data_IF_091502086640
#
_entry.id   IF_091502086640
#
_cell.length_a   1.000
_cell.length_b   1.000
_cell.length_c   1.000
_cell.angle_alpha   90.00
_cell.angle_beta   90.00
_cell.angle_gamma   90.00
#
_symmetry.space_group_name_H-M   'P 1'
#
loop_
_entity.id
_entity.type
_entity.pdbx_description
1 polymer ?
#
# COMPACT_ATOMS: atom_id res chain seq x y z
N UNK A 1 -48.65 26.76 18.46
CA UNK A 1 -47.16 26.03 17.41
C UNK A 1 -45.99 25.84 17.87
N UNK A 2 -45.31 24.66 18.49
CA UNK A 2 -44.34 24.00 18.78
C UNK A 2 -43.37 23.93 17.41
N UNK A 3 -42.11 24.33 17.49
CA UNK A 3 -41.05 23.96 16.38
C UNK A 3 -40.23 23.15 16.86
N UNK A 4 -39.83 22.40 16.11
CA UNK A 4 -39.06 21.41 16.67
C UNK A 4 -37.35 21.57 16.21
N UNK A 5 -36.60 21.68 17.12
CA UNK A 5 -35.50 22.50 17.07
C UNK A 5 -34.83 20.98 16.11
N UNK A 6 -34.05 21.21 15.42
CA UNK A 6 -33.49 20.10 13.94
C UNK A 6 -31.70 19.91 14.74
N UNK A 7 -31.46 19.04 15.47
CA UNK A 7 -30.07 18.82 16.04
C UNK A 7 -28.83 18.51 14.92
N UNK A 8 -28.90 18.63 14.19
CA UNK A 8 -27.69 18.70 13.36
C UNK A 8 -26.71 18.39 13.57
N UNK A 9 -26.61 16.68 13.98
CA UNK A 9 -25.21 16.38 14.25
C UNK A 9 -24.39 16.17 13.21
N UNK A 10 -23.60 17.20 13.57
CA UNK A 10 -21.75 17.12 12.49
C UNK A 10 -21.35 15.96 13.02
N UNK A 11 -21.13 15.18 12.40
CA UNK A 11 -20.02 13.59 13.00
C UNK A 11 -18.77 14.51 12.16
N UNK A 12 -17.59 15.07 13.26
CA UNK A 12 -16.58 15.32 12.53
C UNK A 12 -15.98 13.70 12.22
N UNK A 13 -16.00 13.79 11.45
CA UNK A 13 -14.95 12.62 10.59
C UNK A 13 -13.48 13.19 11.13
N UNK A 14 -12.90 12.55 12.05
CA UNK A 14 -11.43 12.53 12.28
C UNK A 14 -10.21 12.03 11.38
N UNK A 15 -10.43 12.65 10.29
CA UNK A 15 -9.27 12.35 9.54
C UNK A 15 -8.12 11.79 9.72
N UNK A 16 -7.83 10.26 9.66
CA UNK A 16 -6.66 9.60 9.77
C UNK A 16 -5.02 10.26 8.86
N UNK A 17 -4.17 10.80 9.50
CA UNK A 17 -2.95 11.50 8.86
C UNK A 17 -2.24 10.38 7.82
N UNK A 18 -2.13 10.58 6.22
CA UNK A 18 -1.47 9.97 5.35
C UNK A 18 -0.31 10.36 5.09
N UNK A 19 1.42 9.35 4.80
CA UNK A 19 2.50 10.37 4.67
C UNK A 19 2.54 10.33 3.15
N UNK A 20 1.32 9.93 2.43
CA UNK A 20 1.40 9.99 0.69
C UNK A 20 0.41 10.74 -0.09
N UNK A 21 0.15 10.46 -1.30
CA UNK A 21 -1.12 10.71 -2.14
C UNK A 21 -1.92 10.60 -0.94
N UNK A 22 -3.77 11.02 -1.52
CA UNK A 22 -4.67 10.33 -1.01
C UNK A 22 -5.31 9.26 -1.70
N UNK A 23 -4.43 8.21 -1.73
CA UNK A 23 -4.83 6.59 -2.45
C UNK A 23 -6.15 5.95 -1.59
N UNK A 24 -7.11 6.49 -0.86
CA UNK A 24 -7.98 6.17 0.04
C UNK A 24 -9.23 5.44 -0.73
N UNK A 25 -8.95 5.34 -2.21
CA UNK A 25 -9.51 5.09 -3.04
C UNK A 25 -9.27 3.84 -3.24
N UNK A 26 -8.32 3.54 -3.47
CA UNK A 26 -7.60 1.75 -3.54
C UNK A 26 -7.57 0.99 -1.99
N UNK A 27 -7.49 1.53 -0.96
CA UNK A 27 -7.45 0.90 0.61
C UNK A 27 -8.46 0.01 0.34
N UNK A 28 -8.76 -1.04 1.19
CA UNK A 28 -9.63 -1.90 1.18
C UNK A 28 -9.86 -2.35 2.33
N UNK A 29 -10.38 -1.20 3.60
CA UNK A 29 -9.95 -1.65 4.84
C UNK A 29 -11.44 -1.98 5.04
N UNK A 30 -11.93 -2.92 5.86
CA UNK A 30 -13.04 -3.47 6.55
C UNK A 30 -13.24 -3.01 7.90
N UNK A 31 -14.25 -1.89 8.10
CA UNK A 31 -14.33 -2.55 10.13
C UNK A 31 -15.32 -3.01 10.26
N UNK A 32 -15.56 -3.93 11.54
CA UNK A 32 -16.22 -4.66 12.25
C UNK A 32 -17.52 -4.06 13.15
N UNK A 33 -18.37 -3.78 12.52
CA UNK A 33 -19.74 -2.84 13.57
C UNK A 33 -20.87 -3.57 14.01
N UNK A 34 -20.78 -3.41 15.28
CA UNK A 34 -21.91 -3.57 16.05
C UNK A 34 -23.08 -4.11 15.63
N UNK A 35 -23.38 -2.63 14.88
CA UNK A 35 -24.42 -3.15 14.30
C UNK A 35 -25.02 -4.27 13.14
N UNK A 36 -23.41 -5.08 12.65
CA UNK A 36 -23.96 -5.62 11.70
C UNK A 36 -23.60 -7.15 12.66
N UNK A 37 -23.65 -7.50 13.64
CA UNK A 37 -24.10 -8.68 14.37
C UNK A 37 -25.21 -9.97 13.70
N UNK A 38 -24.28 -10.90 13.59
CA UNK A 38 -25.35 -12.42 13.43
C UNK A 38 -25.98 -11.87 11.88
N UNK A 39 -25.01 -10.96 10.86
CA UNK A 39 -25.85 -10.47 9.21
C UNK A 39 -25.07 -11.22 8.51
N UNK A 40 -25.10 -11.51 7.31
CA UNK A 40 -24.28 -11.67 6.16
C UNK A 40 -24.72 -11.25 4.80
N UNK A 41 -23.55 -10.41 4.39
CA UNK A 41 -23.28 -9.70 3.42
C UNK A 41 -23.15 -10.47 2.06
N UNK A 42 -23.52 -10.24 0.75
CA UNK A 42 -22.33 -9.93 -0.48
C UNK A 42 -21.76 -8.49 -0.89
N UNK A 43 -20.19 -8.99 -0.15
CA UNK A 43 -19.49 -8.16 -0.89
C UNK A 43 -18.84 -8.01 -2.25
N UNK A 44 -19.23 -7.06 -3.07
CA UNK A 44 -18.16 -7.05 -4.37
C UNK A 44 -17.32 -5.81 -4.74
N UNK A 45 -16.06 -6.43 -4.83
CA UNK A 45 -14.72 -5.18 -5.33
C UNK A 45 -14.60 -5.46 -6.84
N UNK A 46 -14.52 -4.20 -7.22
CA UNK A 46 -13.91 -4.42 -8.78
C UNK A 46 -13.14 -3.20 -8.64
N UNK A 47 -11.58 -3.51 -9.71
CA UNK A 47 -10.73 -2.70 -9.38
C UNK A 47 -10.27 -2.97 -10.97
N UNK A 48 -11.01 -1.91 -12.27
CA UNK A 48 -10.31 -1.68 -13.96
C UNK A 48 -9.29 -0.60 -13.30
N UNK A 49 -7.91 -1.08 -14.32
CA UNK A 49 -6.54 -0.60 -14.48
C UNK A 49 -6.00 -0.52 -15.92
N UNK A 50 -5.51 0.49 -16.07
CA UNK A 50 -4.59 1.05 -17.27
C UNK A 50 -2.98 1.75 -16.95
N UNK A 51 -2.08 1.37 -16.61
CA UNK A 51 -0.74 2.11 -16.23
C UNK A 51 0.42 1.54 -17.02
N UNK A 52 1.00 2.89 -17.65
CA UNK A 52 1.92 2.32 -18.11
C UNK A 52 2.98 3.50 -17.41
N UNK A 53 4.16 2.34 -17.97
CA UNK A 53 5.19 3.37 -17.38
C UNK A 53 6.31 3.26 -18.78
N UNK A 54 6.45 4.59 -19.16
CA UNK A 54 7.36 4.99 -20.20
C UNK A 54 8.58 5.56 -19.94
N UNK A 55 9.59 4.33 -18.96
CA UNK A 55 10.83 4.59 -18.95
C UNK A 55 11.66 3.95 -20.31
N UNK A 56 12.52 4.91 -20.39
CA UNK A 56 13.29 4.54 -21.52
C UNK A 56 14.77 4.01 -21.19
N UNK A 57 15.14 2.47 -21.51
CA UNK A 57 15.63 1.84 -20.74
C UNK A 57 17.47 2.46 -21.93
N UNK A 58 17.48 2.66 -22.77
CA UNK A 58 18.44 3.52 -23.61
C UNK A 58 19.30 4.47 -23.09
N UNK A 59 18.39 5.21 -22.32
CA UNK A 59 18.68 6.65 -21.33
C UNK A 59 18.97 6.50 -19.85
N UNK A 60 18.29 5.29 -19.44
CA UNK A 60 18.28 4.78 -18.03
C UNK A 60 18.62 3.21 -17.71
N UNK A 61 19.44 2.33 -18.17
CA UNK A 61 19.51 1.28 -17.88
C UNK A 61 19.10 0.69 -16.59
N UNK A 62 18.75 1.02 -15.65
CA UNK A 62 18.30 0.43 -14.17
C UNK A 62 16.70 0.53 -14.21
N UNK A 63 16.37 1.12 -15.02
CA UNK A 63 14.71 0.86 -15.10
C UNK A 63 14.30 0.05 -16.70
N UNK A 64 13.06 -0.32 -16.54
CA UNK A 64 12.72 -0.74 -18.18
C UNK A 64 11.26 -0.34 -17.81
N UNK A 65 10.02 0.28 -18.70
CA UNK A 65 9.04 0.75 -19.15
C UNK A 65 8.16 -0.39 -19.57
N UNK A 66 7.09 -0.61 -19.00
CA UNK A 66 5.78 -1.78 -18.70
C UNK A 66 4.63 -1.66 -18.88
N UNK A 67 3.58 -1.72 -19.26
CA UNK A 67 2.37 -1.41 -19.00
C UNK A 67 1.45 -2.58 -18.46
N UNK A 68 0.48 -2.28 -17.69
CA UNK A 68 -0.28 -2.87 -16.87
C UNK A 68 -1.75 -2.74 -17.28
N UNK A 69 -2.28 -3.87 -17.85
CA UNK A 69 -3.99 -3.35 -18.30
C UNK A 69 -4.96 -4.62 -18.12
N UNK A 70 -5.39 -4.31 -17.35
CA UNK A 70 -6.74 -5.32 -16.77
C UNK A 70 -7.82 -5.31 -15.97
N UNK A 71 -8.41 -5.77 -15.17
CA UNK A 71 -9.04 -5.81 -14.00
C UNK A 71 -9.23 -6.91 -12.83
N UNK A 72 -9.54 -6.73 -11.98
CA UNK A 72 -9.75 -7.59 -10.70
C UNK A 72 -10.96 -7.18 -10.26
N UNK A 73 -11.26 -8.52 -9.85
CA UNK A 73 -13.09 -8.99 -9.89
C UNK A 73 -13.13 -9.99 -8.32
N UNK A 74 -13.61 -9.53 -7.33
CA UNK A 74 -13.29 -9.88 -6.43
C UNK A 74 -15.14 -9.85 -5.23
N UNK A 75 -15.75 -11.13 -5.48
CA UNK A 75 -17.12 -11.47 -4.90
C UNK A 75 -16.83 -11.94 -3.66
N UNK A 76 -17.42 -11.82 -2.31
CA UNK A 76 -17.45 -12.35 -0.97
C UNK A 76 -18.08 -12.50 -0.23
N UNK A 77 -18.44 -13.67 0.51
CA UNK A 77 -19.74 -13.52 1.80
C UNK A 77 -19.04 -12.97 2.79
N UNK A 78 -19.10 -12.09 3.77
CA UNK A 78 -19.12 -11.33 4.83
C UNK A 78 -19.87 -11.88 6.35
N UNK A 79 -19.90 -12.58 6.63
CA UNK A 79 -20.60 -13.23 8.10
C UNK A 79 -20.01 -12.75 8.89
N UNK A 80 -21.02 -11.46 9.69
CA UNK A 80 -20.29 -10.72 11.27
C UNK A 80 -21.03 -12.10 12.72
N UNK A 81 -20.36 -12.54 13.01
CA UNK A 81 -20.33 -14.06 13.64
C UNK A 81 -20.91 -13.44 14.93
N UNK A 82 -20.47 -12.45 15.49
CA UNK A 82 -20.34 -11.41 16.81
C UNK A 82 -20.22 -9.83 16.44
N UNK A 83 -20.63 -8.97 17.39
CA UNK A 83 -19.78 -7.63 17.16
C UNK A 83 -18.73 -7.37 17.18
N UNK A 84 -17.85 -8.17 17.22
CA UNK A 84 -16.34 -8.47 16.82
C UNK A 84 -15.66 -9.33 16.47
N UNK A 85 -16.18 -10.56 15.51
CA UNK A 85 -15.61 -11.23 14.91
C UNK A 85 -16.62 -11.24 13.32
N UNK A 86 -15.87 -10.94 12.61
CA UNK A 86 -16.36 -11.42 11.03
C UNK A 86 -15.00 -12.33 10.46
N UNK A 87 -15.99 -13.43 9.32
CA UNK A 87 -15.69 -14.25 8.36
C UNK A 87 -15.53 -13.80 6.92
N UNK A 88 -15.10 -13.96 6.41
CA UNK A 88 -14.89 -13.44 4.96
C UNK A 88 -14.31 -14.81 4.53
N UNK A 89 -15.17 -15.31 3.18
CA UNK A 89 -15.05 -16.40 2.10
C UNK A 89 -15.30 -15.91 0.70
N UNK A 90 -14.58 -15.65 -0.10
CA UNK A 90 -14.78 -15.32 -1.70
C UNK A 90 -13.74 -15.91 -2.45
N UNK A 91 -13.19 -15.41 -3.77
CA UNK A 91 -12.69 -15.79 -4.58
C UNK A 91 -12.01 -14.09 -5.52
N UNK A 92 -10.79 -14.06 -5.40
CA UNK A 92 -10.05 -12.95 -6.41
C UNK A 92 -9.63 -13.68 -8.13
N UNK A 93 -10.19 -12.97 -8.55
CA UNK A 93 -10.11 -13.21 -9.87
C UNK A 93 -8.96 -12.00 -10.09
N UNK A 94 -8.05 -11.91 -11.61
CA UNK A 94 -7.20 -11.10 -12.07
C UNK A 94 -7.23 -11.43 -13.54
N UNK A 95 -7.58 -10.56 -14.52
CA UNK A 95 -7.53 -10.46 -15.76
C UNK A 95 -6.38 -9.42 -16.20
N UNK A 96 -5.36 -9.85 -16.67
CA UNK A 96 -3.95 -9.26 -17.69
C UNK A 96 -5.16 -8.79 -19.04
N UNK A 97 -5.23 -7.71 -19.92
CA UNK A 97 -6.07 -8.07 -21.00
C UNK A 97 -4.49 -8.52 -22.04
N UNK A 98 -4.60 -9.46 -23.07
CA UNK A 98 -4.29 -10.00 -23.93
C UNK A 98 -3.66 -11.29 -23.77
N UNK A 99 -3.57 -11.66 -22.35
CA UNK A 99 -3.57 -13.10 -22.19
C UNK A 99 -5.32 -13.79 -22.48
N UNK A 100 -4.72 -14.63 -22.34
CA UNK A 100 -5.95 -16.34 -23.26
C UNK A 100 -6.79 -16.56 -21.72
N UNK A 101 -5.92 -16.43 -20.43
CA UNK A 101 -6.61 -16.99 -19.12
C UNK A 101 -6.93 -15.61 -18.15
N UNK A 102 -7.17 -15.96 -17.02
CA UNK A 102 -7.07 -15.42 -15.91
C UNK A 102 -5.58 -15.03 -15.35
N UNK A 103 -4.97 -14.12 -15.05
CA UNK A 103 -3.58 -14.24 -14.53
C UNK A 103 -3.65 -14.61 -13.27
N UNK A 104 -4.58 -14.36 -12.16
CA UNK A 104 -4.32 -14.63 -10.87
C UNK A 104 -5.90 -15.48 -10.79
N UNK A 105 -6.49 -16.71 -10.02
CA UNK A 105 -7.22 -17.03 -9.48
C UNK A 105 -7.08 -17.66 -7.83
N UNK A 106 -7.37 -17.11 -7.12
CA UNK A 106 -7.04 -17.50 -5.62
C UNK A 106 -8.52 -17.56 -5.09
N UNK A 107 -8.55 -18.25 -3.40
CA UNK A 107 -9.27 -18.25 -2.68
C UNK A 107 -9.23 -16.67 -1.93
N UNK A 108 -10.34 -16.56 -1.56
CA UNK A 108 -10.67 -15.57 -0.42
C UNK A 108 -10.71 -16.33 0.84
N UNK A 109 -9.78 -15.89 2.26
CA UNK A 109 -10.72 -15.86 3.41
C UNK A 109 -9.80 -15.32 4.16
N UNK A 110 -10.61 -14.77 5.18
CA UNK A 110 -9.87 -13.91 6.42
C UNK A 110 -11.05 -13.66 7.63
N UNK A 111 -10.32 -14.32 8.12
CA UNK A 111 -11.20 -13.84 9.92
C UNK A 111 -10.45 -12.35 10.68
N UNK A 112 -11.17 -11.22 11.10
CA UNK A 112 -11.10 -10.56 11.79
C UNK A 112 -11.78 -10.32 13.05
N UNK A 113 -11.19 -10.17 14.59
CA UNK A 113 -11.81 -10.01 15.61
C UNK A 113 -10.98 -8.03 15.38
N UNK A 114 -12.15 -7.90 16.07
CA UNK A 114 -11.93 -6.06 16.08
C UNK A 114 -12.12 -5.81 17.51
N UNK A 115 -11.89 -4.92 18.34
CA UNK A 115 -12.55 -4.46 19.42
C UNK A 115 -11.74 -3.14 20.01
N UNK A 116 -12.62 -1.99 20.10
CA UNK A 116 -12.28 -0.65 19.48
C UNK A 116 -11.36 -0.46 18.82
N UNK A 117 -9.97 0.38 19.30
CA UNK A 117 -9.11 0.56 18.40
C UNK A 117 -8.17 -0.59 18.12
N UNK A 118 -8.17 -1.87 18.63
CA UNK A 118 -7.28 -3.12 18.25
C UNK A 118 -7.88 -3.54 17.38
N UNK A 119 -7.24 -4.57 16.36
CA UNK A 119 -8.09 -5.48 15.06
C UNK A 119 -6.57 -6.62 15.31
N UNK A 120 -7.34 -8.25 15.16
CA UNK A 120 -6.22 -8.89 14.73
C UNK A 120 -6.90 -9.61 13.78
N UNK A 121 -6.53 -9.46 12.77
CA UNK A 121 -6.54 -10.42 10.98
C UNK A 121 -5.59 -11.35 11.03
N UNK A 122 -6.54 -12.44 10.65
CA UNK A 122 -6.01 -14.12 9.76
C UNK A 122 -6.78 -14.42 8.51
N UNK A 123 -5.40 -14.66 7.85
CA UNK A 123 -5.96 -14.95 5.98
C UNK A 123 -5.54 -14.22 5.28
N UNK A 124 -6.40 -13.62 4.47
CA UNK A 124 -6.41 -12.15 3.78
C UNK A 124 -6.31 -11.05 4.41
N UNK A 125 -5.42 -10.18 4.40
CA UNK A 125 -4.69 -9.13 5.28
C UNK A 125 -5.29 -7.89 4.62
N UNK A 126 -5.37 -6.87 5.46
CA UNK A 126 -5.84 -5.40 4.69
C UNK A 126 -4.64 -4.89 4.38
N UNK A 127 -3.92 -5.18 3.53
CA UNK A 127 -2.76 -5.59 2.51
C UNK A 127 -2.26 -4.05 1.60
N UNK A 128 -1.48 -4.03 0.94
CA UNK A 128 -0.84 -2.65 0.01
C UNK A 128 -0.55 -1.53 0.24
N UNK A 129 -1.54 -0.44 0.06
CA UNK A 129 -2.02 0.76 0.96
C UNK A 129 -2.39 0.82 2.25
N UNK A 130 -3.22 0.13 2.42
CA UNK A 130 -3.72 -0.15 4.19
C UNK A 130 -2.63 0.32 5.10
N UNK A 131 -1.42 -0.99 4.75
CA UNK A 131 -0.08 -0.40 5.25
C UNK A 131 0.25 0.87 5.90
N UNK A 132 0.59 2.02 4.76
CA UNK A 132 0.64 3.38 5.02
C UNK A 132 2.42 3.59 4.84
N UNK A 133 2.78 2.58 4.47
CA UNK A 133 4.36 2.56 3.83
C UNK A 133 4.73 3.68 2.76
N UNK A 134 5.89 4.08 2.82
CA UNK A 134 6.44 5.34 1.55
C UNK A 134 6.85 4.46 0.80
N UNK A 135 7.02 4.92 -0.57
CA UNK A 135 7.16 4.27 -1.37
C UNK A 135 8.26 3.47 -1.70
N UNK A 136 9.18 4.26 -1.29
CA UNK A 136 10.26 3.57 -1.57
C UNK A 136 10.97 2.34 -0.65
N UNK A 137 10.17 2.06 0.18
CA UNK A 137 9.80 0.80 0.97
C UNK A 137 8.81 -0.18 0.31
N UNK A 138 7.24 0.50 0.10
CA UNK A 138 6.20 -0.50 -0.13
C UNK A 138 5.82 0.14 -1.45
N UNK A 139 5.84 -0.66 -2.92
CA UNK A 139 5.28 -0.15 -4.31
C UNK A 139 3.52 -0.10 -4.21
N UNK A 140 3.29 1.56 -5.09
CA UNK A 140 1.83 1.23 -5.12
C UNK A 140 1.06 0.59 -6.01
N UNK A 141 2.57 -0.28 -7.19
CA UNK A 141 1.53 -1.02 -7.84
C UNK A 141 1.28 -2.44 -7.48
N UNK A 142 1.75 -2.98 -6.21
CA UNK A 142 0.96 -4.19 -5.82
C UNK A 142 -0.30 -3.95 -5.63
N UNK A 143 -0.59 -3.02 -5.72
CA UNK A 143 -2.73 -2.90 -5.61
C UNK A 143 -3.22 -3.13 -7.33
N UNK A 144 -2.25 -3.30 -8.19
CA UNK A 144 -2.46 -3.95 -9.70
C UNK A 144 -2.08 -5.24 -9.55
N UNK A 145 -0.88 -5.55 -9.39
CA UNK A 145 0.11 -6.82 -9.71
C UNK A 145 0.41 -7.61 -8.75
N UNK A 146 0.10 -7.47 -7.41
CA UNK A 146 0.04 -8.40 -6.47
C UNK A 146 -0.25 -7.76 -5.03
N UNK A 147 -2.48 -7.97 -4.95
CA UNK A 147 -3.20 -7.08 -4.16
C UNK A 147 -3.70 -8.36 -2.93
N UNK A 148 -3.38 -9.41 -2.77
CA UNK A 148 -3.65 -10.68 -2.22
C UNK A 148 -2.34 -10.73 -1.63
N UNK A 149 -2.33 -10.41 0.02
CA UNK A 149 -1.32 -10.74 1.12
C UNK A 149 -1.82 -11.45 2.04
N UNK A 150 -1.53 -12.58 2.53
CA UNK A 150 -2.01 -13.90 3.07
C UNK A 150 -1.19 -13.95 4.75
N UNK A 151 -1.50 -14.10 5.70
CA UNK A 151 -0.95 -14.78 7.08
C UNK A 151 -1.61 -13.65 8.48
N UNK A 152 -1.22 -12.84 8.93
CA UNK A 152 -1.33 -12.35 10.07
C UNK A 152 -1.27 -10.82 9.90
N UNK A 153 -2.18 -9.94 10.75
CA UNK A 153 -2.12 -8.61 11.02
C UNK A 153 -2.58 -8.45 12.16
N UNK A 154 -1.72 -7.56 12.83
CA UNK A 154 -2.47 -6.94 14.13
C UNK A 154 -2.46 -5.34 13.61
N UNK A 155 -3.47 -4.65 14.20
CA UNK A 155 -3.71 -2.82 13.90
C UNK A 155 -3.95 -2.80 15.06
N UNK A 156 -3.86 -1.68 15.66
CA UNK A 156 -4.18 -0.37 16.52
C UNK A 156 -4.31 1.00 15.63
N UNK A 157 -5.86 1.46 15.59
CA UNK A 157 -5.96 2.45 15.41
C UNK A 157 -6.33 4.09 16.26
N UNK A 158 -6.10 4.56 16.57
CA UNK A 158 -6.65 5.79 17.93
C UNK A 158 -6.44 7.05 16.88
N UNK A 159 -6.97 7.98 17.80
CA UNK A 159 -6.72 9.45 17.01
C UNK A 159 -4.79 9.71 16.63
N UNK A 160 -4.60 8.93 17.98
CA UNK A 160 -2.86 9.67 17.98
C UNK A 160 -1.55 8.95 17.53
N UNK A 161 -2.72 7.47 17.17
CA UNK A 161 -1.73 6.27 17.17
C UNK A 161 -2.02 5.39 15.84
N UNK A 162 -1.49 4.90 15.16
CA UNK A 162 -1.66 4.13 13.92
C UNK A 162 -0.37 3.34 14.28
N UNK A 163 -0.95 1.60 14.68
CA UNK A 163 0.20 0.62 14.07
C UNK A 163 -0.30 -0.46 13.44
N UNK A 164 0.35 -0.40 12.88
CA UNK A 164 -0.09 -1.87 11.51
C UNK A 164 1.36 -3.00 11.47
N UNK A 165 1.37 -4.41 12.11
CA UNK A 165 2.19 -5.05 11.95
C UNK A 165 1.91 -6.62 11.14
N UNK A 166 2.53 -6.92 10.51
CA UNK A 166 2.29 -8.00 9.46
C UNK A 166 3.00 -8.56 8.79
N UNK A 167 2.41 -10.19 8.90
CA UNK A 167 3.57 -11.15 8.15
C UNK A 167 2.78 -11.86 6.71
N UNK A 168 3.38 -12.01 5.81
CA UNK A 168 2.46 -12.13 4.27
C UNK A 168 3.40 -13.33 3.85
N UNK A 169 2.81 -14.45 4.17
CA UNK A 169 3.63 -15.68 3.82
C UNK A 169 3.27 -15.86 2.04
N UNK A 170 4.13 -15.39 1.32
CA UNK A 170 4.29 -15.46 -0.26
C UNK A 170 4.15 -16.55 -0.61
N UNK A 171 5.09 -17.27 -0.25
CA UNK A 171 5.61 -19.30 -0.45
C UNK A 171 5.67 -19.95 0.58
N UNK A 172 4.59 -20.86 0.36
CA UNK A 172 5.08 -21.76 1.33
C UNK A 172 5.96 -23.39 0.45
N UNK A 173 6.80 -23.94 1.66
CA UNK A 173 7.45 -25.32 0.83
C UNK A 173 6.90 -26.41 1.71
N UNK A 174 7.15 -27.34 1.28
CA UNK A 174 7.01 -28.59 1.68
C UNK A 174 8.38 -29.58 1.39
N UNK A 175 8.74 -30.63 2.39
CA UNK A 175 9.90 -31.81 2.19
C UNK A 175 10.25 -31.90 0.75
N UNK A 176 11.09 -31.67 -0.27
CA UNK A 176 11.72 -31.75 -1.14
C UNK A 176 11.13 -30.97 -2.22
N UNK A 177 10.47 -29.41 -2.19
CA UNK A 177 9.76 -29.03 -2.63
C UNK A 177 11.08 -28.12 -3.48
N UNK A 178 11.68 -27.96 -4.78
CA UNK A 178 12.77 -27.27 -5.26
C UNK A 178 12.69 -25.98 -5.46
N UNK A 179 11.86 -25.19 -4.62
CA UNK A 179 11.66 -23.42 -4.66
C UNK A 179 12.23 -23.12 -3.07
N UNK A 180 12.19 -21.98 -3.08
CA UNK A 180 12.37 -21.61 -1.50
C UNK A 180 11.21 -20.88 -1.23
N UNK A 181 11.39 -21.02 0.24
CA UNK A 181 10.42 -19.86 0.40
C UNK A 181 10.39 -19.10 0.64
N UNK A 182 9.09 -18.03 0.41
CA UNK A 182 9.61 -16.36 0.74
C UNK A 182 8.36 -15.86 1.40
N UNK A 183 8.58 -14.83 2.22
CA UNK A 183 7.37 -14.12 2.80
C UNK A 183 8.17 -12.84 3.29
N UNK A 184 7.33 -11.73 3.70
CA UNK A 184 7.35 -10.34 3.87
C UNK A 184 6.81 -9.90 5.09
N UNK A 185 7.51 -9.37 5.83
CA UNK A 185 7.22 -9.16 7.12
C UNK A 185 7.24 -7.49 7.29
N UNK A 186 6.04 -6.59 7.83
CA UNK A 186 6.27 -5.32 7.99
C UNK A 186 5.59 -5.01 9.34
N UNK A 187 6.00 -3.52 9.71
CA UNK A 187 6.09 -2.43 10.65
C UNK A 187 5.80 -1.09 10.14
N UNK A 188 4.62 -0.54 11.10
CA UNK A 188 4.35 0.80 10.66
C UNK A 188 3.59 1.19 11.50
N UNK A 189 4.51 2.69 12.36
CA UNK A 189 4.10 3.16 13.76
C UNK A 189 3.92 4.62 13.42
N UNK A 190 2.98 5.33 13.17
CA UNK A 190 2.47 6.73 13.42
C UNK A 190 1.81 7.27 14.48
N UNK A 191 2.79 8.10 15.46
CA UNK A 191 2.47 8.27 16.48
C UNK A 191 2.48 10.06 16.09
N UNK A 192 1.07 10.71 16.20
CA UNK A 192 0.91 11.87 16.60
C UNK A 192 1.61 12.64 17.64
N UNK A 193 2.07 13.34 17.64
CA UNK A 193 3.03 14.58 18.79
C UNK A 193 2.00 15.43 18.69
N UNK A 194 1.85 16.17 18.34
CA UNK A 194 1.26 17.17 18.07
C UNK A 194 -0.37 17.26 17.33
N UNK A 195 -1.24 17.85 18.25
CA UNK A 195 -2.97 17.73 17.82
C UNK A 195 -3.22 19.14 18.10
N UNK A 196 -2.94 20.18 16.72
CA UNK A 196 -3.76 21.71 16.34
C UNK A 196 -4.96 21.67 16.09
N UNK A 197 -5.55 22.23 15.77
CA UNK A 197 -7.11 22.37 15.73
C UNK A 197 -6.84 22.61 13.88
N UNK A 198 -5.60 23.30 13.22
CA UNK A 198 -5.08 22.95 11.69
C UNK A 198 -4.31 22.40 11.32
N UNK A 199 -3.15 22.02 12.26
CA UNK A 199 -1.80 21.70 12.44
C UNK A 199 -1.56 20.43 13.33
N UNK A 200 -0.89 18.90 12.07
CA UNK A 200 -0.66 18.66 13.08
C UNK A 200 0.89 17.74 12.97
N UNK A 201 1.68 17.30 14.02
CA UNK A 201 2.54 16.33 13.72
C UNK A 201 2.90 15.27 14.07
N UNK A 202 3.14 14.53 13.44
CA UNK A 202 3.43 12.82 13.14
C UNK A 202 4.48 12.48 12.81
N UNK A 203 5.26 11.43 14.05
CA UNK A 203 6.62 10.91 13.63
C UNK A 203 6.19 9.55 13.24
N UNK A 204 6.51 8.72 12.07
CA UNK A 204 6.15 7.39 11.59
C UNK A 204 7.62 6.68 11.61
N UNK A 205 7.46 5.63 12.16
CA UNK A 205 8.39 4.30 12.23
C UNK A 205 8.19 3.23 10.85
N UNK A 206 8.67 3.20 10.19
CA UNK A 206 8.33 2.30 9.41
C UNK A 206 9.55 0.74 9.06
N UNK A 207 9.04 -0.37 8.54
CA UNK A 207 9.99 -1.54 8.80
C UNK A 207 9.32 -2.32 7.57
N UNK A 208 10.04 -3.01 6.79
CA UNK A 208 9.95 -4.18 6.19
C UNK A 208 11.52 -4.80 6.02
N UNK A 209 10.84 -6.11 6.02
CA UNK A 209 12.07 -7.49 5.86
C UNK A 209 11.46 -8.15 4.92
N UNK A 210 12.27 -8.89 3.74
CA UNK A 210 11.57 -10.13 3.15
C UNK A 210 12.69 -10.57 3.27
N UNK A 211 12.07 -11.79 3.36
CA UNK A 211 13.18 -12.90 3.65
C UNK A 211 12.73 -13.94 2.32
N UNK A 212 13.83 -14.85 1.71
CA UNK A 212 13.51 -15.84 0.82
C UNK A 212 14.71 -16.53 1.39
N UNK A 213 14.43 -18.12 1.16
CA UNK A 213 15.24 -19.28 2.15
C UNK A 213 14.93 -20.67 2.03
N UNK A 214 14.99 -21.09 2.94
CA UNK A 214 14.67 -22.76 2.96
C UNK A 214 14.37 -23.35 4.76
N UNK A 215 14.04 -24.23 4.60
CA UNK A 215 13.62 -24.50 6.46
C UNK A 215 15.18 -25.70 6.64
N UNK A 216 14.75 -25.24 7.82
CA UNK A 216 16.07 -25.53 8.71
C UNK A 216 16.33 -26.93 8.08
N UNK A 217 17.85 -27.25 8.67
CA UNK A 217 17.95 -28.72 8.12
C UNK A 217 17.38 -29.24 6.66
N UNK A 218 17.12 -28.62 6.02
CA UNK A 218 16.95 -29.24 4.40
C UNK A 218 17.75 -28.40 3.48
N UNK A 219 18.58 -29.56 3.06
CA UNK A 219 19.31 -29.14 1.63
C UNK A 219 19.21 -28.43 0.37
N UNK A 220 19.10 -26.90 0.78
CA UNK A 220 18.37 -26.65 -0.29
C UNK A 220 19.40 -25.85 -1.68
N UNK A 221 18.71 -25.60 -2.80
CA UNK A 221 20.29 -25.58 -3.73
C UNK A 221 20.28 -23.85 -3.92
N UNK A 222 19.68 -23.37 -3.06
CA UNK A 222 20.05 -21.69 -3.31
C UNK A 222 19.99 -21.09 -2.33
N UNK A 223 20.71 -19.86 -2.47
CA UNK A 223 21.38 -19.16 -1.43
C UNK A 223 20.00 -18.21 -0.74
N UNK A 224 20.08 -18.28 0.97
CA UNK A 224 19.37 -17.76 1.39
C UNK A 224 19.53 -15.90 1.84
N UNK A 225 18.07 -15.67 1.61
CA UNK A 225 18.38 -13.94 1.36
C UNK A 225 17.41 -13.31 2.58
N UNK A 226 17.98 -12.05 3.32
CA UNK A 226 17.20 -11.58 4.15
C UNK A 226 17.27 -10.17 3.80
N UNK A 227 16.65 -8.89 3.29
CA UNK A 227 16.71 -7.56 3.36
C UNK A 227 15.71 -7.21 4.24
N UNK A 228 16.20 -6.20 4.92
CA UNK A 228 15.62 -4.74 5.50
C UNK A 228 15.63 -3.75 5.15
N UNK A 229 14.36 -3.12 5.00
CA UNK A 229 14.44 -1.75 4.77
C UNK A 229 13.55 -1.24 6.07
N UNK A 230 14.17 0.12 6.15
CA UNK A 230 13.59 0.92 7.61
C UNK A 230 13.50 2.10 6.94
N UNK A 231 12.65 3.51 7.66
CA UNK A 231 12.03 4.71 7.33
C UNK A 231 11.84 5.23 9.50
N UNK A 232 12.24 6.29 9.18
CA UNK A 232 12.33 7.43 10.51
C UNK A 232 11.57 8.94 9.97
N UNK A 233 10.91 9.02 9.99
CA UNK A 233 10.66 10.47 9.10
C UNK A 233 9.57 11.28 10.37
N UNK A 234 9.22 12.68 9.72
CA UNK A 234 8.50 13.31 10.22
C UNK A 234 7.62 14.03 9.17
N UNK A 235 5.80 14.01 9.80
CA UNK A 235 5.29 14.51 9.09
C UNK A 235 4.08 15.68 9.45
N UNK A 236 4.09 16.82 8.93
CA UNK A 236 3.60 17.97 8.92
C UNK A 236 2.31 17.84 8.16
N UNK A 237 0.87 18.04 8.90
CA UNK A 237 -0.21 18.35 7.84
C UNK A 237 -0.89 19.52 8.59
N UNK A 238 -1.40 20.27 7.67
CA UNK A 238 -1.86 20.93 7.83
C UNK A 238 -3.26 21.14 7.44
N UNK A 239 -4.51 22.23 8.03
CA UNK A 239 -5.89 21.96 7.24
C UNK A 239 -6.53 23.35 7.14
N UNK A 240 -7.01 23.70 5.69
CA UNK A 240 -7.59 24.98 5.44
C UNK A 240 -8.70 25.07 4.92
N UNK A 241 -9.70 26.40 5.12
CA UNK A 241 -10.79 26.38 4.60
C UNK A 241 -10.87 26.58 2.77
N UNK A 242 -9.30 27.34 2.21
CA UNK A 242 -9.34 27.45 0.96
C UNK A 242 -9.82 26.41 0.05
N UNK A 243 -9.03 26.90 -1.38
CA UNK A 243 -9.21 26.16 -2.53
C UNK A 243 -8.25 24.79 -2.24
N UNK A 244 -6.77 24.83 -1.47
CA UNK A 244 -6.09 23.66 -0.81
C UNK A 244 -7.05 23.43 0.30
N UNK A 245 -7.09 22.12 0.53
CA UNK A 245 -7.74 22.07 1.75
C UNK A 245 -6.76 20.90 2.70
N UNK A 246 -5.68 20.85 1.71
CA UNK A 246 -5.06 20.18 2.99
C UNK A 246 -3.45 20.45 2.73
N UNK A 247 -2.55 20.42 3.01
CA UNK A 247 -1.15 20.52 3.19
C UNK A 247 -0.12 19.58 3.84
N UNK A 248 0.47 18.54 2.76
CA UNK A 248 1.07 17.85 3.93
C UNK A 248 2.48 18.21 3.19
N UNK A 249 3.75 18.40 4.54
CA UNK A 249 4.99 17.93 4.01
C UNK A 249 5.63 17.02 4.79
N UNK A 250 6.17 16.02 4.37
CA UNK A 250 7.00 14.82 4.90
C UNK A 250 8.90 14.75 4.58
N UNK A 251 9.45 14.02 5.57
CA UNK A 251 10.68 13.79 5.09
C UNK A 251 11.07 12.65 5.66
N UNK A 252 11.82 11.90 5.49
CA UNK A 252 12.33 10.56 6.04
C UNK A 252 13.58 10.18 5.48
N UNK A 253 14.29 9.71 6.97
CA UNK A 253 15.54 8.67 7.00
C UNK A 253 15.25 7.71 6.49
N UNK A 254 15.83 7.18 4.99
CA UNK A 254 15.30 5.35 4.40
C UNK A 254 16.42 4.75 4.77
N UNK A 255 16.79 3.52 5.52
CA UNK A 255 18.19 2.57 5.04
C UNK A 255 17.26 1.07 4.93
N UNK A 256 18.15 0.67 3.86
CA UNK A 256 18.79 -0.71 3.46
C UNK A 256 19.77 -1.83 4.49
N UNK A 257 19.33 -2.46 4.45
CA UNK A 257 20.41 -3.65 5.06
C UNK A 257 20.10 -4.85 4.43
N UNK A 258 21.01 -6.03 4.21
CA UNK A 258 21.12 -6.83 3.76
C UNK A 258 21.97 -7.63 4.77
N UNK A 259 20.79 -9.11 6.04
CA UNK A 259 21.48 -9.77 6.74
C UNK A 259 21.78 -10.90 5.97
N UNK A 260 21.78 -11.17 5.11
CA UNK A 260 22.67 -12.34 4.55
C UNK A 260 24.07 -12.41 4.81
N UNK A 261 24.55 -14.09 4.85
CA UNK A 261 25.89 -13.84 4.98
C UNK A 261 26.63 -13.96 3.59
N UNK A 262 26.17 -14.40 2.63
CA UNK A 262 26.74 -14.19 1.43
C UNK A 262 26.31 -13.25 0.89
N UNK A 263 27.02 -11.98 0.08
CA UNK A 263 26.54 -10.99 -0.86
C UNK A 263 25.64 -11.53 -1.50
N UNK A 264 24.20 -11.36 -1.94
CA UNK A 264 23.90 -11.60 -2.99
C UNK A 264 23.07 -10.32 -4.47
N UNK A 265 23.21 -9.58 -3.18
CA UNK A 265 23.13 -8.15 -3.58
C UNK A 265 24.57 -7.24 -3.79
N UNK A 266 24.63 -6.21 -4.89
CA UNK A 266 26.29 -5.56 -5.10
C UNK A 266 26.54 -4.73 -3.63
N UNK A 267 24.91 -4.52 -2.96
CA UNK A 267 25.54 -3.29 -2.08
C UNK A 267 24.67 -4.37 -0.39
N UNK A 268 25.63 -4.45 0.29
CA UNK A 268 25.26 -4.85 1.96
C UNK A 268 24.45 -3.74 2.79
N UNK A 269 24.52 -2.99 2.79
CA UNK A 269 23.80 -1.59 3.21
C UNK A 269 23.90 -0.62 2.16
N UNK A 270 22.91 0.31 2.49
CA UNK A 270 22.63 1.83 1.86
C UNK A 270 21.74 2.50 2.59
N UNK A 271 21.85 3.73 2.05
CA UNK A 271 20.78 4.88 2.61
C UNK A 271 20.10 6.13 1.73
N UNK A 272 18.81 6.61 2.43
CA UNK A 272 18.34 7.80 1.35
C UNK A 272 17.42 8.79 2.14
N UNK A 273 17.54 9.85 1.55
CA UNK A 273 16.15 10.85 2.03
C UNK A 273 15.39 10.87 1.07
N UNK A 274 14.16 11.06 1.38
CA UNK A 274 12.76 11.01 1.14
C UNK A 274 12.02 12.09 1.29
N UNK A 275 11.87 13.66 0.62
CA UNK A 275 10.87 14.20 0.90
C UNK A 275 10.05 14.25 0.13
N UNK A 276 8.46 14.73 0.34
CA UNK A 276 7.42 14.93 0.02
C UNK A 276 6.97 16.00 0.45
N UNK A 277 6.33 17.02 -0.77
CA UNK A 277 5.09 18.10 -0.45
C UNK A 277 3.95 17.65 -1.30
N UNK A 278 2.58 18.09 -0.46
CA UNK A 278 1.29 17.65 -1.06
C UNK A 278 0.35 19.00 -0.70
N UNK A 279 -0.27 18.94 -1.67
CA UNK A 279 -1.34 20.14 -1.97
C UNK A 279 -2.61 19.00 -2.60
N UNK A 280 -3.59 19.15 -1.57
CA UNK A 280 -5.19 18.91 -1.59
C UNK A 280 -5.92 19.42 -2.30
N UNK A 281 -6.85 19.55 -3.17
CA UNK A 281 -7.81 20.62 -3.02
C UNK A 281 -9.06 19.87 -2.87
N UNK A 282 -9.88 21.20 -3.07
CA UNK A 282 -11.45 20.79 -2.83
C UNK A 282 -12.11 19.82 -3.59
N UNK A 283 -11.50 20.13 -5.24
CA UNK A 283 -11.81 19.19 -6.48
C UNK A 283 -11.42 18.28 -6.57
N UNK A 284 -10.88 17.21 -5.90
CA UNK A 284 -10.20 15.67 -5.40
C UNK A 284 -9.07 16.07 -6.62
N UNK A 285 -8.52 16.92 -6.76
CA UNK A 285 -7.05 16.42 -7.06
C UNK A 285 -5.72 16.87 -6.36
N UNK A 286 -4.82 15.99 -6.17
CA UNK A 286 -4.02 16.34 -5.38
C UNK A 286 -2.61 16.44 -6.08
N UNK A 287 -1.59 17.27 -5.64
CA UNK A 287 -0.37 17.62 -6.70
C UNK A 287 0.83 17.20 -5.45
N UNK A 288 1.44 16.34 -5.70
CA UNK A 288 2.47 15.81 -4.65
C UNK A 288 3.72 16.13 -5.34
N UNK A 289 5.08 17.14 -5.37
CA UNK A 289 6.40 17.00 -5.50
C UNK A 289 7.21 16.10 -4.93
N UNK A 290 7.93 15.31 -5.01
CA UNK A 290 8.85 14.58 -4.04
C UNK A 290 10.37 14.57 -4.66
N UNK A 291 11.01 14.41 -3.55
CA UNK A 291 12.43 14.41 -4.04
C UNK A 291 13.29 12.88 -3.29
N UNK A 292 13.89 12.44 -4.42
CA UNK A 292 14.86 11.01 -3.51
C UNK A 292 16.26 11.63 -3.87
N UNK A 293 17.12 10.84 -2.91
CA UNK A 293 17.94 11.08 -2.32
C UNK A 293 19.08 9.45 -1.98
N UNK A 294 19.02 8.24 -2.74
CA UNK A 294 19.54 7.31 -2.46
C UNK A 294 21.01 6.59 -3.10
N UNK A 295 21.59 6.41 -1.47
CA UNK A 295 23.38 5.90 -1.66
C UNK A 295 22.75 4.16 -1.32
N UNK A 296 23.61 3.76 -2.71
CA UNK A 296 23.26 2.39 -2.43
C UNK A 296 22.16 2.00 -1.55
N UNK A 297 20.87 1.78 -2.00
CA UNK A 297 19.41 1.53 -1.36
C UNK A 297 18.78 0.62 -2.72
N UNK A 298 19.18 -0.23 -1.62
CA UNK A 298 17.84 -1.41 -2.19
C UNK A 298 16.60 -1.68 -1.76
N UNK A 299 15.55 -2.11 -2.41
CA UNK A 299 14.49 -2.51 -2.02
C UNK A 299 13.90 -3.77 -3.10
N UNK A 300 13.14 -4.90 -2.27
CA UNK A 300 12.45 -5.82 -2.70
C UNK A 300 10.78 -5.00 -3.06
N UNK A 301 10.25 -4.87 -1.78
CA UNK A 301 8.94 -4.77 -1.99
C UNK A 301 8.47 -3.32 -2.68
N UNK A 302 9.96 -2.02 -2.45
CA UNK A 302 9.31 -0.89 -2.58
C UNK A 302 9.31 -0.68 -4.54
N UNK A 303 9.06 0.95 -4.74
CA UNK A 303 8.89 1.52 -6.09
C UNK A 303 10.39 1.29 -6.90
N UNK A 304 10.17 0.70 -8.17
CA UNK A 304 11.04 -0.02 -8.95
C UNK A 304 12.12 1.23 -9.56
N UNK A 305 11.42 2.78 -9.36
CA UNK A 305 12.61 3.73 -9.79
C UNK A 305 13.75 4.25 -8.47
N UNK A 306 13.76 3.58 -7.12
CA UNK A 306 14.13 3.69 -5.83
C UNK A 306 15.71 3.51 -5.78
N UNK A 307 15.50 2.15 -6.21
CA UNK A 307 16.74 1.56 -6.26
C UNK A 307 18.01 1.42 -6.54
N UNK A 308 18.99 1.42 -5.73
CA UNK A 308 19.95 1.53 -6.90
C UNK A 308 21.31 0.62 -7.95
N UNK A 309 19.96 -0.65 -8.03
CA UNK A 309 20.23 -1.75 -9.05
C UNK A 309 19.06 -1.98 -9.32
N UNK A 310 18.97 -2.40 -11.26
CA UNK A 310 17.94 -2.92 -11.54
C UNK A 310 17.43 -4.00 -11.35
N UNK A 311 15.99 -3.87 -10.95
CA UNK A 311 15.29 -5.18 -10.34
C UNK A 311 15.52 -6.02 -12.16
N UNK A 312 15.75 -5.98 -12.91
CA UNK A 312 15.75 -6.25 -14.31
C UNK A 312 17.00 -7.20 -14.60
N UNK A 313 18.20 -6.67 -14.46
CA UNK A 313 19.60 -6.47 -14.53
C UNK A 313 20.64 -6.34 -13.28
N UNK A 314 20.28 -7.27 -12.63
CA UNK A 314 21.56 -6.74 -11.49
C UNK A 314 22.94 -6.23 -11.79
N UNK A 315 23.54 -6.31 -13.36
CA UNK A 315 24.84 -5.58 -13.42
C UNK A 315 24.72 -4.08 -13.89
N UNK A 316 23.34 -3.25 -14.04
CA UNK A 316 23.24 -2.54 -14.42
C UNK A 316 22.74 -1.74 -12.86
N UNK A 317 23.93 -1.10 -11.90
CA UNK A 317 23.70 -0.21 -10.71
C UNK A 317 24.57 1.20 -10.86
N UNK A 318 24.08 1.33 -10.09
CA UNK A 318 24.55 3.41 -9.70
C UNK A 318 24.93 3.21 -7.88
N UNK A 319 26.01 3.91 -7.49
CA UNK A 319 25.75 4.24 -6.26
C UNK A 319 25.28 5.38 -5.58
N UNK A 320 24.78 6.03 -6.47
CA UNK A 320 24.33 7.43 -6.08
C UNK A 320 22.90 7.43 -6.99
N UNK A 321 21.24 7.62 -6.55
CA UNK A 321 19.96 8.12 -7.32
C UNK A 321 19.20 9.21 -6.81
N UNK A 322 19.12 10.05 -7.51
CA UNK A 322 18.77 11.26 -7.25
C UNK A 322 17.48 11.65 -8.32
N UNK A 323 16.15 11.56 -8.17
CA UNK A 323 15.02 12.07 -8.54
C UNK A 323 14.05 13.10 -8.13
N UNK A 324 13.49 13.73 -8.72
CA UNK A 324 12.44 14.85 -8.79
C UNK A 324 11.55 14.20 -8.88
N UNK A 325 10.10 13.99 -8.26
CA UNK A 325 8.96 13.31 -8.87
C UNK A 325 7.53 14.35 -8.74
N UNK A 326 7.07 14.45 -9.47
CA UNK A 326 6.19 14.96 -9.37
C UNK A 326 4.94 14.04 -9.91
N UNK A 327 3.42 13.87 -8.67
CA UNK A 327 2.70 12.98 -9.10
C UNK A 327 1.33 14.53 -9.28
N UNK A 328 0.62 13.63 -10.01
CA UNK A 328 -0.88 14.37 -9.94
C UNK A 328 -1.75 13.20 -10.04
N UNK A 329 -2.80 13.41 -9.15
CA UNK A 329 -3.95 12.69 -9.06
C UNK A 329 -5.37 13.31 -8.54
N UNK A 330 -6.06 12.76 -9.62
CA UNK A 330 -7.55 13.22 -9.52
C UNK A 330 -8.43 11.89 -9.33
N UNK A 331 -9.00 12.03 -8.25
CA UNK A 331 -9.94 11.57 -7.73
C UNK A 331 -11.49 12.17 -7.86
N UNK A 332 -12.10 11.14 -8.67
CA UNK A 332 -13.57 11.22 -9.05
C UNK A 332 -14.38 10.73 -8.66
N UNK A 333 -15.53 11.04 -7.81
CA UNK A 333 -16.67 9.89 -6.97
C UNK A 333 -17.96 9.97 -7.92
N UNK A 334 -18.14 8.97 -9.01
CA UNK A 334 -18.93 9.04 -9.78
C UNK A 334 -20.38 8.41 -9.16
N UNK A 335 -20.07 7.56 -8.31
CA UNK A 335 -21.48 7.13 -7.38
C UNK A 335 -20.83 6.94 -5.95
N UNK A 336 -21.79 6.70 -4.84
CA UNK A 336 -21.58 5.98 -3.55
C UNK A 336 -20.75 4.54 -4.16
N UNK A 337 -19.54 4.05 -3.48
CA UNK A 337 -19.07 3.07 -4.32
C UNK A 337 -18.31 2.86 -5.33
N UNK A 338 -18.32 3.98 -6.31
CA UNK A 338 -18.04 3.74 -7.84
C UNK A 338 -16.69 5.17 -7.73
N UNK A 339 -15.89 5.08 -7.95
CA UNK A 339 -14.60 6.26 -8.24
C UNK A 339 -14.01 5.79 -9.40
N UNK A 340 -13.43 6.90 -10.20
CA UNK A 340 -12.71 6.98 -11.30
C UNK A 340 -11.60 7.87 -10.92
N UNK A 341 -10.42 7.28 -11.18
CA UNK A 341 -9.20 8.11 -10.45
C UNK A 341 -7.56 7.73 -12.10
N UNK A 342 -7.45 9.57 -12.00
CA UNK A 342 -6.27 9.45 -13.03
C UNK A 342 -4.94 9.65 -12.47
N UNK A 343 -4.08 8.95 -12.74
CA UNK A 343 -2.42 9.44 -12.24
C UNK A 343 -1.53 10.12 -12.96
N UNK A 344 -0.83 10.84 -13.08
CA UNK A 344 0.03 11.35 -13.95
C UNK A 344 0.90 11.46 -13.06
N UNK A 345 2.53 10.91 -13.17
CA UNK A 345 3.95 10.67 -12.99
C UNK A 345 5.21 11.30 -13.31
N UNK A 346 5.08 12.17 -13.92
CA UNK A 346 6.95 12.46 -14.63
C UNK A 346 7.96 12.59 -13.52
N UNK A 347 8.82 12.00 -14.01
CA UNK A 347 10.33 12.14 -12.77
C UNK A 347 11.34 12.91 -13.62
N UNK A 348 12.29 13.34 -12.87
CA UNK A 348 13.55 14.10 -13.93
C UNK A 348 14.47 12.88 -12.80
N UNK A 349 15.28 12.10 -13.94
CA UNK A 349 16.94 11.51 -13.20
C UNK A 349 17.59 12.56 -13.43
N UNK A 350 18.53 13.07 -12.30
CA UNK A 350 19.51 13.59 -12.39
C UNK A 350 20.84 13.61 -12.77
N UNK A 351 20.86 11.88 -12.35
CA UNK A 351 22.37 11.38 -12.97
C UNK A 351 21.93 10.91 -14.62
N UNK A 352 20.94 10.92 -15.15
CA UNK A 352 21.19 10.32 -16.81
C UNK A 352 20.33 11.21 -17.81
N UNK A 353 19.74 13.04 -16.74
CA UNK A 353 19.40 14.13 -17.47
C UNK A 353 18.13 13.64 -18.01
N UNK A 354 17.15 12.70 -17.69
CA UNK A 354 16.19 12.05 -18.56
C UNK A 354 15.06 12.60 -17.92
N UNK A 355 14.18 12.61 -18.27
CA UNK A 355 12.65 12.81 -18.38
C UNK A 355 11.90 11.40 -18.23
N UNK A 356 11.39 10.83 -17.27
CA UNK A 356 10.65 9.61 -17.22
C UNK A 356 8.98 9.99 -16.69
N UNK A 357 8.03 9.36 -17.57
CA UNK A 357 6.62 9.67 -17.02
C UNK A 357 5.92 7.97 -17.01
N UNK A 358 5.10 8.25 -16.23
CA UNK A 358 4.18 6.97 -15.60
C UNK A 358 2.80 7.56 -15.53
N UNK A 359 1.97 7.48 -16.04
CA UNK A 359 0.27 7.32 -16.07
C UNK A 359 -0.47 6.21 -15.94
N UNK A 360 -1.36 6.60 -15.60
CA UNK A 360 -2.60 5.34 -15.11
C UNK A 360 -3.89 6.13 -15.37
N UNK A 361 -5.01 5.05 -15.34
CA UNK A 361 -6.79 5.34 -15.37
C UNK A 361 -7.17 3.88 -14.49
N UNK A 362 -8.16 4.21 -13.70
CA UNK A 362 -8.56 3.35 -12.99
C UNK A 362 -10.23 3.63 -12.55
N UNK A 363 -10.64 2.75 -12.42
CA UNK A 363 -12.20 2.56 -12.00
C UNK A 363 -12.12 1.68 -11.05
N UNK A 364 -12.62 2.10 -9.41
CA UNK A 364 -12.43 1.38 -8.33
C UNK A 364 -13.98 1.20 -8.02
N UNK A 365 -15.11 0.34 -8.02
CA UNK A 365 -16.28 -0.49 -7.91
C UNK A 365 -16.04 -1.49 -6.18
N UNK A 366 -16.71 -0.83 -5.38
CA UNK A 366 -16.91 -1.43 -3.95
C UNK A 366 -18.70 -1.24 -3.28
N UNK A 367 -18.89 -2.52 -3.12
CA UNK A 367 -20.36 -1.99 -2.80
C UNK A 367 -20.44 -3.66 -1.60
N UNK A 368 -21.38 -3.24 -0.83
CA UNK A 368 -21.65 -4.23 0.22
C UNK A 368 -23.28 -4.50 0.30
N UNK A 369 -23.77 -5.88 -0.52
CA UNK A 369 -25.52 -5.50 -0.68
C UNK A 369 -25.80 -7.06 1.06
N UNK A 370 -26.97 -6.62 1.57
CA UNK A 370 -27.05 -7.13 2.67
C UNK A 370 -28.27 -8.47 2.21
N UNK A 371 -27.87 -9.47 3.06
CA UNK A 371 -28.56 -10.45 2.28
C UNK A 371 -29.82 -11.27 3.18
N UNK A 372 -28.71 -11.28 4.47
CA UNK A 372 -29.76 -11.95 5.73
C UNK A 372 -29.28 -11.68 7.28
N UNK A 373 -30.23 -11.96 7.72
CA UNK A 373 -30.04 -12.04 9.44
C UNK A 373 -30.18 -13.32 10.23
N UNK A 374 -29.46 -13.76 11.16
CA UNK A 374 -29.40 -14.92 12.25
C UNK A 374 -30.67 -14.32 13.13
N UNK A 375 -31.87 -14.56 12.99
CA UNK A 375 -33.07 -14.30 13.94
C UNK A 375 -32.15 -15.60 15.50
N UNK A 376 -32.61 -14.41 16.66
CA UNK A 376 -32.10 -15.36 17.85
C UNK A 376 -32.93 -16.40 18.32
#
# INVERSE_FOLDING_TARGET
MRRPILLSFLFLSAGLSYAQLDNRVFEDRRNVEETDSNKLFLGINLLGFSKDNEYDHYRNPVITGYTLFGYQFSPYLSYHVTKNIRVEGGIYLQKDFGNSTFSTVAPIFSVKYQKNSFSLIFGNLESSLNHRLIEPLYNFERVLNNRLENGLQLQVMRNDLFLDAWIDWQRMIYFNDPRQEALTAGLNISKRIVNGRSTQLTVPVQLVAHHQGGQINYKFNGPIETIVNSALGLEVKHQSAGLVRETRLNGFYVYYKSLTPDLLQPFKDGSGAYFNATASTKYGLDVMGSFWYGHEFITVEGGRIYPSVSVTNYTQQHHLMKLFIVRFLYNIKVREGLYATARVEPYYDFYFRSVQTSYGVYLNFRDRFFLWTRKK
#
